data_IF_706850916167
#
_entry.id   IF_706850916167
#
_cell.length_a   1.000
_cell.length_b   1.000
_cell.length_c   1.000
_cell.angle_alpha   90.00
_cell.angle_beta   90.00
_cell.angle_gamma   90.00
#
_symmetry.space_group_name_H-M   'P 1'
#
loop_
_entity.id
_entity.type
_entity.pdbx_description
1 polymer ?
#
# COMPACT_ATOMS: atom_id res chain seq x y z
N UNK A 1 -10.17 4.07 -2.01
CA UNK A 1 -10.40 5.67 -2.78
C UNK A 1 -9.94 6.53 -1.86
N UNK A 2 -9.31 8.02 -2.02
CA UNK A 2 -9.05 8.81 -1.22
C UNK A 2 -10.53 9.72 -0.96
N UNK A 3 -10.18 10.39 0.88
CA UNK A 3 -10.97 11.29 1.05
C UNK A 3 -11.09 12.77 0.51
N UNK A 4 -12.60 13.01 -0.10
CA UNK A 4 -12.64 15.13 -0.50
C UNK A 4 -11.72 15.26 0.66
N UNK A 5 -11.37 16.78 0.23
CA UNK A 5 -10.83 18.52 0.92
C UNK A 5 -11.26 18.10 2.56
N UNK A 6 -13.17 18.20 2.08
CA UNK A 6 -13.90 18.43 3.07
C UNK A 6 -14.53 16.83 4.29
N UNK A 7 -13.75 15.91 3.59
CA UNK A 7 -13.74 14.55 4.42
C UNK A 7 -12.47 14.57 4.98
N UNK A 8 -11.57 15.02 4.73
CA UNK A 8 -10.60 15.25 5.27
C UNK A 8 -9.88 16.38 6.38
N UNK A 9 -11.54 16.50 7.14
CA UNK A 9 -11.46 17.81 8.61
C UNK A 9 -10.28 17.41 9.61
N UNK A 10 -9.78 16.04 9.87
CA UNK A 10 -9.27 15.38 10.52
C UNK A 10 -9.94 14.81 12.36
N UNK A 11 -11.72 15.36 12.00
CA UNK A 11 -12.41 15.01 12.79
C UNK A 11 -13.72 13.94 12.44
N UNK A 12 -14.67 14.11 12.89
CA UNK A 12 -15.52 13.27 12.57
C UNK A 12 -16.11 13.15 10.87
N UNK A 13 -15.79 14.08 10.57
CA UNK A 13 -15.85 13.47 8.84
C UNK A 13 -15.20 12.77 8.14
N UNK A 14 -13.91 12.43 8.70
CA UNK A 14 -12.66 11.93 8.26
C UNK A 14 -12.83 10.45 8.80
N UNK A 15 -13.81 10.12 10.09
CA UNK A 15 -13.71 8.97 10.58
C UNK A 15 -15.09 8.63 10.35
N UNK A 16 -15.98 9.00 9.41
CA UNK A 16 -17.18 8.67 8.89
C UNK A 16 -16.63 8.14 7.43
N UNK A 17 -15.54 8.87 6.93
CA UNK A 17 -15.59 8.14 6.08
C UNK A 17 -14.35 6.99 6.02
N UNK A 18 -13.40 6.97 6.87
CA UNK A 18 -13.11 5.47 7.05
C UNK A 18 -13.19 4.52 7.14
N UNK A 19 -14.88 4.95 7.80
CA UNK A 19 -15.74 3.60 8.62
C UNK A 19 -16.36 2.75 7.18
N UNK A 20 -16.85 4.12 5.99
CA UNK A 20 -17.76 3.88 4.86
C UNK A 20 -17.15 3.83 3.91
N UNK A 21 -15.34 4.05 3.37
CA UNK A 21 -14.97 3.90 1.84
C UNK A 21 -14.93 2.84 1.54
N UNK A 22 -14.84 2.47 0.07
CA UNK A 22 -15.50 1.57 -0.47
C UNK A 22 -14.32 0.94 -0.82
N UNK A 23 -14.05 -0.52 -0.42
CA UNK A 23 -12.54 -0.62 -0.89
C UNK A 23 -12.56 -1.22 -2.43
N UNK A 24 -11.37 -0.53 -3.27
CA UNK A 24 -10.75 -0.76 -4.77
C UNK A 24 -10.36 -2.46 -4.32
N UNK A 25 -9.77 -2.73 -3.47
CA UNK A 25 -9.25 -4.17 -3.89
C UNK A 25 -9.14 -5.20 -2.37
N UNK A 26 -9.73 -6.67 -2.48
CA UNK A 26 -10.04 -7.11 -1.11
C UNK A 26 -9.09 -8.32 -1.83
N UNK A 27 -7.83 -8.27 -0.77
CA UNK A 27 -7.00 -9.41 -0.98
C UNK A 27 -7.23 -10.43 -1.16
N UNK A 28 -7.39 -11.64 -2.08
CA UNK A 28 -7.68 -13.27 -1.76
C UNK A 28 -7.23 -14.31 -0.66
N UNK A 29 -6.17 -13.71 -0.42
CA UNK A 29 -5.08 -14.04 0.90
C UNK A 29 -4.60 -13.55 1.92
N UNK A 30 -4.45 -13.99 3.25
CA UNK A 30 -3.84 -13.14 4.31
C UNK A 30 -3.26 -12.44 4.14
N UNK A 31 -2.70 -11.08 4.95
CA UNK A 31 -1.66 -9.97 4.53
C UNK A 31 -1.20 -10.28 6.05
N UNK A 32 0.52 -10.80 5.73
CA UNK A 32 0.86 -10.59 6.63
C UNK A 32 1.73 -9.11 7.82
N UNK A 33 1.52 -8.43 7.02
CA UNK A 33 1.79 -6.96 7.74
C UNK A 33 1.07 -5.65 7.09
N UNK A 34 -0.46 -5.05 7.33
CA UNK A 34 -0.82 -3.70 6.90
C UNK A 34 0.10 -2.71 7.35
N UNK A 35 0.59 -1.75 5.91
CA UNK A 35 0.94 -0.77 6.81
C UNK A 35 0.40 0.34 6.18
N UNK A 36 0.14 1.46 7.14
CA UNK A 36 -0.74 2.85 6.86
C UNK A 36 -0.30 3.60 7.06
N UNK A 37 -0.18 5.12 6.02
CA UNK A 37 0.18 6.68 7.04
C UNK A 37 -1.22 7.12 7.42
N UNK A 38 -2.31 6.09 7.66
CA UNK A 38 -3.02 6.70 8.56
C UNK A 38 -2.82 7.13 9.99
N UNK A 39 -2.92 7.86 10.90
CA UNK A 39 -2.80 8.51 12.47
C UNK A 39 -3.29 6.99 12.75
N UNK A 40 -2.28 6.81 13.95
CA UNK A 40 -2.78 5.70 14.81
C UNK A 40 -4.00 6.61 15.89
N UNK A 41 -4.26 7.43 15.75
CA UNK A 41 -5.97 7.54 16.98
C UNK A 41 -6.78 7.41 15.89
N UNK A 42 -7.07 7.04 14.64
CA UNK A 42 -7.98 6.43 13.54
C UNK A 42 -7.85 4.60 13.76
N UNK A 43 -7.26 3.76 14.59
CA UNK A 43 -6.98 2.56 14.62
C UNK A 43 -8.26 1.87 15.18
N UNK A 44 -9.45 2.37 15.64
CA UNK A 44 -10.51 1.73 16.17
C UNK A 44 -11.48 1.70 15.06
N UNK A 45 -11.20 2.93 13.96
CA UNK A 45 -12.19 3.00 12.66
C UNK A 45 -11.47 2.09 11.44
N UNK A 46 -10.21 2.32 11.70
CA UNK A 46 -9.47 1.15 10.26
C UNK A 46 -9.74 -0.30 10.49
N UNK A 47 -9.55 -0.80 11.96
CA UNK A 47 -9.78 -2.15 12.35
C UNK A 47 -11.38 -2.62 11.67
N UNK A 48 -12.09 -1.69 12.44
CA UNK A 48 -13.85 -2.05 12.11
C UNK A 48 -14.08 -2.18 10.01
N UNK A 49 -13.39 -1.22 9.42
CA UNK A 49 -13.61 -1.17 8.16
C UNK A 49 -12.60 -2.83 7.72
N UNK A 50 -11.20 -2.46 7.99
CA UNK A 50 -10.50 -4.12 7.50
C UNK A 50 -11.88 -5.29 7.86
N UNK A 51 -12.60 -5.69 9.34
CA UNK A 51 -13.17 -6.73 9.43
C UNK A 51 -14.40 -6.19 8.75
N UNK A 52 -15.14 -5.78 8.39
CA UNK A 52 -16.05 -5.34 7.36
C UNK A 52 -15.92 -6.00 6.23
N UNK A 53 -14.63 -5.63 6.01
CA UNK A 53 -14.56 -5.79 4.57
C UNK A 53 -13.87 -7.48 4.76
N UNK A 54 -13.78 -7.79 5.66
CA UNK A 54 -12.98 -8.94 5.90
C UNK A 54 -11.90 -9.41 5.10
N UNK A 55 -10.84 -8.43 5.07
CA UNK A 55 -9.55 -8.68 5.45
C UNK A 55 -8.70 -8.93 6.52
N UNK A 56 -8.29 -9.89 5.97
CA UNK A 56 -7.45 -10.59 6.84
C UNK A 56 -5.79 -10.60 7.19
N UNK A 57 -5.28 -10.41 8.18
CA UNK A 57 -3.83 -9.43 8.50
C UNK A 57 -3.68 -10.21 9.99
N UNK A 58 -1.93 -10.20 9.82
CA UNK A 58 -1.26 -10.47 10.97
C UNK A 58 -0.99 -8.87 12.24
N UNK A 59 -0.37 -7.97 11.35
CA UNK A 59 -0.26 -6.91 11.75
C UNK A 59 -0.68 -5.60 11.03
N UNK A 60 -1.16 -4.64 11.91
CA UNK A 60 -1.59 -3.74 11.49
C UNK A 60 -0.61 -2.70 12.05
N UNK A 61 -0.05 -1.67 11.12
CA UNK A 61 1.26 -0.74 11.72
C UNK A 61 0.77 0.79 11.20
N UNK A 62 0.28 1.40 11.86
CA UNK A 62 -0.28 2.84 11.96
C UNK A 62 0.76 4.00 12.10
N UNK A 63 0.59 4.88 11.47
CA UNK A 63 1.21 6.37 11.88
C UNK A 63 1.22 6.94 12.99
N UNK A 64 2.09 6.94 13.86
CA UNK A 64 1.83 7.80 15.11
C UNK A 64 2.28 9.42 15.48
N UNK A 65 1.48 10.17 15.15
CA UNK A 65 1.87 11.43 14.92
C UNK A 65 0.64 11.86 15.48
N UNK A 66 0.45 13.09 16.05
CA UNK A 66 -0.57 13.56 16.34
C UNK A 66 -1.92 14.40 15.77
N UNK A 67 -1.69 14.39 14.84
CA UNK A 67 -2.85 15.37 13.77
C UNK A 67 -2.18 15.26 12.31
N UNK A 68 -3.14 15.83 11.56
CA UNK A 68 -3.28 15.57 10.24
C UNK A 68 -1.94 16.90 9.35
N UNK A 69 -1.76 18.06 10.32
CA UNK A 69 -1.10 18.64 10.11
C UNK A 69 0.40 18.36 10.12
N UNK A 70 0.78 18.02 11.27
CA UNK A 70 2.14 16.99 12.06
C UNK A 70 2.48 16.09 10.67
N UNK A 71 1.49 14.81 10.05
CA UNK A 71 1.62 13.93 9.05
C UNK A 71 1.98 14.75 8.08
N UNK A 72 1.40 16.12 7.42
CA UNK A 72 2.10 16.55 6.13
C UNK A 72 3.48 17.46 6.19
N UNK A 73 3.49 18.11 7.49
CA UNK A 73 5.00 18.64 7.78
C UNK A 73 5.99 17.25 7.61
N UNK A 74 5.69 16.62 8.00
CA UNK A 74 6.52 15.45 8.30
C UNK A 74 6.65 14.46 7.07
N UNK A 75 5.95 14.54 6.13
CA UNK A 75 6.14 14.08 4.43
C UNK A 75 6.58 12.67 4.15
N UNK A 76 6.09 11.41 5.23
CA UNK A 76 6.83 10.28 5.45
C UNK A 76 6.15 9.45 5.41
N UNK A 77 5.19 9.47 4.33
CA UNK A 77 4.16 7.99 4.15
C UNK A 77 5.23 7.27 3.42
N UNK A 78 5.78 7.57 2.64
CA UNK A 78 6.98 5.97 2.13
C UNK A 78 8.03 6.04 2.78
N UNK A 79 8.73 6.62 3.71
CA UNK A 79 9.83 5.99 4.33
C UNK A 79 9.30 5.41 5.91
N UNK A 80 7.86 5.47 6.38
CA UNK A 80 7.49 4.93 7.45
C UNK A 80 6.75 3.44 6.75
N UNK A 81 6.61 3.51 5.32
CA UNK A 81 6.41 2.25 5.01
C UNK A 81 7.20 1.76 4.86
N UNK A 82 8.45 2.09 4.44
CA UNK A 82 9.84 1.56 3.99
C UNK A 82 10.46 0.74 5.49
N UNK A 83 10.60 2.19 6.37
CA UNK A 83 11.18 1.42 7.94
C UNK A 83 10.00 0.29 8.09
N UNK A 84 8.88 -0.09 8.09
CA UNK A 84 8.40 -1.66 8.16
C UNK A 84 8.63 -2.58 7.21
N UNK A 85 9.02 -2.07 6.10
CA UNK A 85 8.98 -3.27 5.74
C UNK A 85 10.76 -3.32 5.28
N UNK A 86 11.89 -2.88 5.62
CA UNK A 86 13.22 -3.37 6.23
C UNK A 86 12.70 -4.26 7.60
N UNK A 87 12.02 -4.17 8.62
CA UNK A 87 12.01 -4.64 9.60
C UNK A 87 11.80 -5.83 10.09
N UNK A 88 11.93 -6.63 8.83
CA UNK A 88 12.04 -8.35 8.94
C UNK A 88 12.32 -8.87 7.34
N UNK A 89 13.41 -9.71 7.47
CA UNK A 89 13.66 -10.28 6.01
C UNK A 89 12.90 -11.25 5.49
N UNK A 90 11.77 -11.69 6.13
CA UNK A 90 10.84 -12.25 5.62
C UNK A 90 9.68 -11.79 5.07
N UNK A 91 9.95 -10.03 5.14
CA UNK A 91 8.92 -9.38 4.06
C UNK A 91 9.55 -9.61 2.68
N UNK A 92 8.65 -10.56 2.34
CA UNK A 92 9.19 -10.42 0.44
C UNK A 92 8.75 -9.60 -0.43
N UNK A 93 7.27 -9.22 -0.41
CA UNK A 93 7.20 -8.24 -1.30
C UNK A 93 6.19 -6.90 -0.57
N UNK A 94 6.51 -5.97 -0.88
CA UNK A 94 5.07 -4.58 -0.23
C UNK A 94 4.41 -4.29 -1.79
N UNK A 95 3.24 -4.46 -1.53
CA UNK A 95 2.08 -3.61 -2.44
C UNK A 95 1.74 -2.67 -1.96
N UNK A 96 1.70 -1.59 -3.49
CA UNK A 96 1.34 0.04 -2.82
C UNK A 96 0.31 0.20 -4.21
N UNK A 97 -0.33 1.61 -3.77
CA UNK A 97 -0.99 1.47 -5.24
C UNK A 97 -0.55 2.99 -5.54
N UNK A 98 0.19 3.70 -5.09
CA UNK A 98 0.78 5.06 -5.44
C UNK A 98 2.38 4.56 -5.81
N UNK A 99 2.31 4.90 -7.44
CA UNK A 99 3.49 5.03 -8.06
C UNK A 99 4.86 5.55 -7.63
N UNK A 100 4.65 6.79 -7.34
CA UNK A 100 5.60 7.36 -6.60
C UNK A 100 5.83 6.83 -5.22
N UNK A 101 5.04 6.48 -4.08
CA UNK A 101 5.30 5.99 -2.96
C UNK A 101 6.21 4.92 -3.18
N UNK A 102 5.67 3.63 -3.87
CA UNK A 102 6.14 2.29 -5.04
C UNK A 102 7.39 2.49 -5.30
N UNK A 103 7.88 3.46 -5.97
CA UNK A 103 9.10 4.08 -6.04
C UNK A 103 9.91 4.32 -5.54
N UNK A 104 9.73 5.33 -4.38
CA UNK A 104 10.48 6.00 -3.07
C UNK A 104 10.61 4.42 -2.17
N UNK A 105 9.86 3.36 -1.47
CA UNK A 105 9.83 2.44 -1.01
C UNK A 105 10.88 1.30 -1.47
N UNK A 106 11.07 1.07 -2.73
CA UNK A 106 12.01 0.38 -3.55
C UNK A 106 13.17 1.02 -3.03
N UNK A 107 13.37 2.44 -3.60
CA UNK A 107 14.76 2.98 -3.69
C UNK A 107 15.40 3.20 -2.11
N UNK A 108 14.05 3.23 -1.34
CA UNK A 108 14.92 3.46 0.34
C UNK A 108 14.86 1.83 0.77
N UNK A 109 14.29 0.72 0.37
CA UNK A 109 14.54 -0.92 0.85
C UNK A 109 15.31 -1.64 0.20
N UNK A 110 15.82 -1.18 -0.99
CA UNK A 110 16.06 -2.11 -2.26
C UNK A 110 15.61 -3.64 -2.20
N UNK A 111 14.16 -3.65 -1.76
CA UNK A 111 13.42 -4.86 -2.20
C UNK A 111 12.28 -4.64 -2.98
N UNK A 112 11.74 -6.08 -3.49
CA UNK A 112 10.87 -6.09 -4.31
C UNK A 112 9.24 -4.85 -3.95
N UNK A 113 8.65 -4.39 -5.00
CA UNK A 113 7.42 -3.89 -4.28
C UNK A 113 6.90 -4.00 -5.75
N UNK A 114 5.24 -3.99 -5.66
CA UNK A 114 4.48 -4.14 -6.58
C UNK A 114 3.63 -2.91 -6.76
N UNK A 115 3.39 -2.12 -7.95
CA UNK A 115 2.63 -0.63 -7.75
C UNK A 115 1.45 -1.45 -8.45
N UNK A 116 0.19 -1.43 -7.82
CA UNK A 116 -0.90 -2.02 -8.52
C UNK A 116 -1.90 -0.82 -8.80
N UNK A 117 -1.28 0.92 -9.33
CA UNK A 117 -1.68 1.69 -9.89
C UNK A 117 -1.75 1.25 -11.84
N UNK A 118 -0.62 0.65 -11.80
CA UNK A 118 -0.03 0.26 -13.37
C UNK A 118 0.22 -1.49 -13.42
N UNK A 119 0.25 -2.36 -12.02
CA UNK A 119 0.32 -3.33 -11.89
C UNK A 119 1.88 -4.01 -12.39
N UNK A 120 2.96 -3.01 -12.11
CA UNK A 120 4.10 -3.02 -12.03
C UNK A 120 5.19 -3.92 -11.15
N UNK A 121 6.26 -4.57 -10.98
CA UNK A 121 6.92 -4.68 -10.35
C UNK A 121 8.02 -3.76 -10.14
N UNK A 122 8.49 -3.20 -9.45
CA UNK A 122 9.49 -2.92 -9.20
C UNK A 122 10.49 -3.34 -8.27
N UNK A 123 12.04 -3.45 -8.92
CA UNK A 123 12.89 -4.83 -8.40
C UNK A 123 13.94 -3.57 -8.18
N UNK A 124 14.26 -2.29 -8.73
CA UNK A 124 15.62 -1.67 -8.50
C UNK A 124 15.12 -0.94 -9.42
N UNK A 125 14.97 0.57 -8.61
CA UNK A 125 14.52 1.86 -9.13
C UNK A 125 15.68 2.21 -10.48
N UNK A 126 16.56 1.71 -10.70
CA UNK A 126 17.10 2.23 -11.93
C UNK A 126 17.20 1.13 -13.24
N UNK A 127 17.21 -0.08 -12.62
CA UNK A 127 16.24 -1.05 -13.81
C UNK A 127 15.31 -0.60 -14.60
N UNK A 128 14.18 0.38 -13.80
CA UNK A 128 12.81 0.58 -14.56
C UNK A 128 13.05 1.35 -15.30
N UNK A 129 13.96 2.47 -15.38
CA UNK A 129 14.52 3.06 -16.56
C UNK A 129 15.10 2.64 -17.71
N UNK A 130 15.51 0.85 -17.51
CA UNK A 130 16.61 0.31 -18.24
C UNK A 130 15.55 -0.34 -19.00
N UNK A 131 13.99 -1.12 -18.38
CA UNK A 131 13.34 -1.99 -18.69
C UNK A 131 12.02 -1.02 -19.28
N UNK A 132 11.95 -0.19 -19.46
CA UNK A 132 11.12 0.96 -19.96
C UNK A 132 11.63 1.14 -21.35
N UNK A 133 13.13 1.33 -21.40
CA UNK A 133 13.73 1.53 -22.84
C UNK A 133 14.31 0.00 -23.46
N UNK A 134 13.92 -0.91 -22.73
CA UNK A 134 14.36 -2.52 -23.87
C UNK A 134 13.21 -2.99 -23.75
N UNK A 135 11.38 -3.34 -23.44
CA UNK A 135 10.59 -3.67 -24.15
C UNK A 135 10.75 -5.17 -23.00
N UNK A 136 11.83 -5.62 -22.27
CA UNK A 136 12.14 -6.87 -22.01
C UNK A 136 11.56 -7.13 -20.16
N UNK A 137 10.30 -7.72 -19.97
CA UNK A 137 9.91 -8.35 -18.73
C UNK A 137 10.32 -9.57 -18.50
N UNK A 138 10.95 -9.53 -17.28
CA UNK A 138 11.71 -10.56 -17.12
C UNK A 138 10.94 -11.96 -16.95
N UNK A 139 10.94 -13.45 -17.36
CA UNK A 139 10.15 -14.84 -17.33
C UNK A 139 9.65 -14.93 -15.97
N UNK A 140 9.80 -14.79 -14.81
CA UNK A 140 9.21 -15.36 -13.87
C UNK A 140 8.02 -14.55 -13.32
N UNK A 141 8.51 -13.00 -13.84
CA UNK A 141 7.01 -12.09 -13.39
C UNK A 141 6.03 -12.35 -14.56
N UNK A 142 6.09 -12.40 -15.05
CA UNK A 142 5.08 -12.82 -16.30
C UNK A 142 4.11 -13.74 -15.78
N UNK A 143 4.62 -15.00 -15.08
CA UNK A 143 4.00 -15.73 -14.80
C UNK A 143 3.19 -15.87 -13.16
N UNK A 144 3.45 -14.76 -12.42
CA UNK A 144 3.05 -14.17 -11.15
C UNK A 144 1.95 -13.42 -11.61
N UNK A 145 2.43 -12.66 -12.67
CA UNK A 145 1.47 -11.06 -12.58
C UNK A 145 -0.21 -12.09 -13.49
N UNK A 146 0.22 -12.54 -14.33
CA UNK A 146 -0.67 -13.67 -15.24
C UNK A 146 -1.58 -14.69 -14.10
N UNK A 147 -1.21 -14.92 -13.11
CA UNK A 147 -1.91 -15.65 -12.11
C UNK A 147 -2.52 -14.43 -11.26
N UNK A 148 -2.37 -13.03 -10.86
CA UNK A 148 -2.48 -11.91 -10.08
C UNK A 148 -3.46 -11.45 -11.25
N UNK A 149 -3.62 -11.42 -12.78
CA UNK A 149 -4.81 -11.50 -13.58
C UNK A 149 -5.95 -11.68 -13.93
N UNK A 150 -5.34 -13.23 -13.62
CA UNK A 150 -6.34 -13.97 -14.07
C UNK A 150 -7.39 -14.12 -12.57
N UNK A 151 -6.97 -14.60 -12.02
CA UNK A 151 -7.51 -14.09 -10.28
C UNK A 151 -8.72 -13.05 -10.54
N UNK A 152 -7.97 -11.58 -10.83
CA UNK A 152 -9.31 -10.58 -10.71
C UNK A 152 -10.05 -10.81 -11.76
N UNK A 153 -9.66 -11.03 -12.85
CA UNK A 153 -10.88 -11.47 -14.08
C UNK A 153 -12.10 -12.54 -13.49
N UNK A 154 -11.88 -13.38 -12.77
CA UNK A 154 -12.33 -14.32 -12.23
C UNK A 154 -13.74 -13.45 -10.84
N UNK A 155 -13.63 -12.19 -10.50
CA UNK A 155 -14.27 -11.40 -10.05
C UNK A 155 -14.98 -10.22 -11.10
N UNK A 156 -14.66 -10.12 -12.15
CA UNK A 156 -15.42 -8.88 -12.66
C UNK A 156 -16.03 -10.03 -13.85
#
# INVERSE_FOLDING_TARGET
VDPTSEENDDGEKYRHFLLNAQPLFIPGSPIGTLVTSRLEKYRSETELWLEKNNVKYSKLVMLDLPNQEARQRANCHASHKAKEYKSSIDYMLFVESSLSQALEINRLTQKPVLCTENFQMIYDSKSILYNLKSGQALPGVRNFLLRIRNRIKQFF
#
